data_IF_306546558821
#
_entry.id   IF_306546558821
#
_cell.length_a   1.000
_cell.length_b   1.000
_cell.length_c   1.000
_cell.angle_alpha   90.00
_cell.angle_beta   90.00
_cell.angle_gamma   90.00
#
_symmetry.space_group_name_H-M   'P 1'
#
loop_
_entity.id
_entity.type
_entity.pdbx_description
1 polymer ?
#
# COMPACT_ATOMS: atom_id res chain seq x y z
N UNK A 1 -10.28 -3.03 -12.95
CA UNK A 1 -11.05 -1.83 -13.78
C UNK A 1 -12.05 -2.27 -14.89
N UNK A 2 -12.48 -3.63 -14.84
CA UNK A 2 -13.35 -4.25 -15.95
C UNK A 2 -14.74 -4.28 -14.91
N UNK A 3 -14.43 -4.68 -13.47
CA UNK A 3 -15.78 -4.71 -12.74
C UNK A 3 -16.29 -3.47 -12.68
N UNK A 4 -15.57 -2.35 -11.88
CA UNK A 4 -16.06 -0.88 -11.91
C UNK A 4 -17.01 -0.51 -13.48
N UNK A 5 -16.54 -0.83 -14.59
CA UNK A 5 -16.93 -0.59 -16.03
C UNK A 5 -18.17 -1.56 -15.66
N UNK A 6 -18.44 -2.45 -15.70
CA UNK A 6 -19.69 -3.37 -15.60
C UNK A 6 -20.67 -2.55 -14.10
N UNK A 7 -20.37 -2.20 -12.80
CA UNK A 7 -21.22 -1.15 -12.21
C UNK A 7 -22.25 -0.41 -12.49
N UNK A 8 -20.70 0.72 -13.51
CA UNK A 8 -21.49 1.62 -14.14
C UNK A 8 -22.25 1.58 -15.06
N UNK A 9 -21.95 0.36 -15.98
CA UNK A 9 -23.41 -0.15 -17.02
C UNK A 9 -24.38 0.14 -16.41
N UNK A 10 -24.44 -1.13 -15.83
CA UNK A 10 -26.15 -1.62 -14.72
C UNK A 10 -26.22 -0.29 -13.77
N UNK A 11 -25.84 0.88 -13.25
CA UNK A 11 -26.18 1.64 -12.85
C UNK A 11 -27.12 2.55 -13.46
N UNK A 12 -26.31 2.82 -14.60
CA UNK A 12 -26.19 3.78 -15.49
C UNK A 12 -28.16 3.33 -16.27
N UNK A 13 -27.89 1.73 -16.50
CA UNK A 13 -29.37 0.96 -17.24
C UNK A 13 -30.41 1.40 -15.94
N UNK A 14 -30.03 1.29 -14.58
CA UNK A 14 -31.13 1.03 -13.59
C UNK A 14 -31.72 2.42 -13.67
N UNK A 15 -30.83 3.52 -13.66
CA UNK A 15 -31.01 4.93 -14.01
C UNK A 15 -31.73 5.75 -15.42
N UNK A 16 -31.77 4.97 -15.87
CA UNK A 16 -32.36 5.11 -16.95
C UNK A 16 -33.86 4.42 -16.55
N UNK A 17 -33.94 3.34 -16.44
CA UNK A 17 -35.21 2.70 -16.19
C UNK A 17 -36.35 3.62 -14.69
N UNK A 18 -35.49 3.96 -13.99
CA UNK A 18 -36.09 5.13 -13.25
C UNK A 18 -36.79 6.76 -13.76
N UNK A 19 -35.75 6.61 -14.85
CA UNK A 19 -36.00 8.23 -15.84
C UNK A 19 -37.56 7.55 -17.07
N UNK A 20 -37.57 6.86 -17.21
CA UNK A 20 -38.74 6.35 -17.56
C UNK A 20 -39.69 6.25 -17.65
N UNK A 21 -40.00 6.87 -16.05
CA UNK A 21 -41.06 6.97 -15.71
C UNK A 21 -41.41 8.42 -15.87
N UNK A 22 -40.49 9.56 -15.58
CA UNK A 22 -40.16 10.67 -15.44
C UNK A 22 -41.93 11.33 -16.84
N UNK A 23 -41.46 10.87 -17.68
CA UNK A 23 -42.97 11.40 -18.67
C UNK A 23 -44.07 11.22 -17.98
N UNK A 24 -44.57 9.88 -16.91
CA UNK A 24 -45.79 9.60 -16.51
C UNK A 24 -45.79 10.31 -15.60
N UNK A 25 -44.78 10.86 -14.54
CA UNK A 25 -45.12 11.64 -13.24
C UNK A 25 -45.52 13.25 -14.03
N UNK A 26 -45.03 13.82 -15.34
CA UNK A 26 -45.13 14.85 -15.89
C UNK A 26 -46.92 14.88 -16.33
N UNK A 27 -47.44 14.03 -17.18
CA UNK A 27 -48.81 13.58 -17.27
C UNK A 27 -49.72 13.89 -15.97
N UNK A 28 -49.26 13.65 -14.53
CA UNK A 28 -49.55 13.70 -13.14
C UNK A 28 -49.85 14.91 -12.91
N UNK A 29 -48.76 15.77 -13.25
CA UNK A 29 -48.49 17.14 -12.98
C UNK A 29 -49.59 18.13 -13.80
N UNK A 30 -50.18 17.69 -14.98
CA UNK A 30 -50.93 18.99 -15.58
C UNK A 30 -52.47 18.50 -14.81
N UNK A 31 -53.16 20.23 -15.07
CA UNK A 31 -54.13 21.12 -14.38
C UNK A 31 -54.81 19.40 -14.56
N UNK A 32 -55.83 19.56 -13.99
CA UNK A 32 -57.38 18.64 -14.20
C UNK A 32 -58.51 19.15 -14.55
N UNK A 33 -59.41 18.29 -14.98
CA UNK A 33 -60.45 19.45 -15.19
C UNK A 33 -61.52 17.72 -14.37
N UNK A 34 -62.27 18.54 -13.55
CA UNK A 34 -63.10 17.52 -12.87
C UNK A 34 -64.50 17.04 -13.48
N UNK A 35 -64.86 15.64 -13.85
CA UNK A 35 -65.72 15.26 -14.41
C UNK A 35 -66.90 15.48 -13.89
N UNK A 36 -67.82 15.70 -14.43
CA UNK A 36 -69.24 16.54 -13.97
C UNK A 36 -70.23 15.73 -13.54
N UNK A 37 -70.15 14.02 -13.87
CA UNK A 37 -71.14 12.83 -13.32
C UNK A 37 -70.33 12.30 -12.00
N UNK A 38 -71.09 11.68 -11.70
CA UNK A 38 -70.50 10.74 -10.58
C UNK A 38 -70.15 9.22 -10.82
N UNK A 39 -70.45 9.02 -11.75
CA UNK A 39 -70.13 7.82 -12.61
C UNK A 39 -68.34 7.91 -13.30
N UNK A 40 -68.46 8.83 -13.87
CA UNK A 40 -66.97 9.24 -14.53
C UNK A 40 -66.04 10.22 -13.61
N UNK A 41 -66.35 10.23 -12.45
CA UNK A 41 -65.61 10.68 -11.09
C UNK A 41 -65.40 9.44 -10.80
N UNK A 42 -65.97 8.23 -10.69
CA UNK A 42 -65.62 6.92 -9.78
C UNK A 42 -64.61 6.44 -10.56
N UNK A 43 -65.01 6.25 -12.12
CA UNK A 43 -64.12 5.78 -12.82
C UNK A 43 -62.88 6.16 -13.14
N UNK A 44 -62.72 7.42 -12.94
CA UNK A 44 -61.72 8.45 -13.17
C UNK A 44 -60.54 8.59 -11.71
N UNK A 45 -61.58 7.93 -10.36
CA UNK A 45 -60.39 7.99 -9.35
C UNK A 45 -60.10 6.93 -9.44
N UNK A 46 -60.72 5.98 -9.96
CA UNK A 46 -60.12 4.41 -10.19
C UNK A 46 -59.02 4.25 -11.64
N UNK A 47 -58.94 4.48 -12.25
CA UNK A 47 -57.72 4.54 -13.18
C UNK A 47 -56.51 5.26 -12.97
N UNK A 48 -56.51 7.05 -12.28
CA UNK A 48 -55.71 7.11 -11.25
C UNK A 48 -54.96 6.83 -10.56
N UNK A 49 -55.64 6.24 -9.47
CA UNK A 49 -55.24 5.27 -8.55
C UNK A 49 -54.19 4.27 -9.42
N UNK A 50 -55.07 3.40 -10.17
CA UNK A 50 -54.18 2.31 -10.74
C UNK A 50 -52.92 2.98 -11.16
N UNK A 51 -53.26 4.14 -12.22
CA UNK A 51 -51.81 4.57 -12.77
C UNK A 51 -50.42 4.77 -11.63
N UNK A 52 -50.92 5.48 -10.19
CA UNK A 52 -50.23 5.97 -9.44
C UNK A 52 -49.94 4.44 -8.65
N UNK A 53 -50.53 3.62 -8.23
CA UNK A 53 -49.73 2.48 -8.14
C UNK A 53 -48.96 1.75 -8.63
N UNK A 54 -49.16 1.48 -10.27
CA UNK A 54 -47.94 1.25 -11.01
C UNK A 54 -46.79 2.21 -11.18
N UNK A 55 -46.93 3.55 -11.06
CA UNK A 55 -45.61 4.23 -11.25
C UNK A 55 -45.08 4.36 -9.82
N UNK A 56 -45.35 3.96 -8.72
CA UNK A 56 -45.24 3.64 -7.60
C UNK A 56 -44.39 2.34 -6.98
N UNK A 57 -44.96 1.38 -7.58
CA UNK A 57 -43.92 -0.31 -7.75
C UNK A 57 -43.00 -0.02 -8.56
N UNK A 58 -43.11 0.53 -9.56
CA UNK A 58 -42.31 0.69 -10.81
C UNK A 58 -41.05 1.86 -10.20
N UNK A 59 -40.97 2.83 -9.57
CA UNK A 59 -39.88 3.65 -9.41
C UNK A 59 -39.61 2.98 -7.92
N UNK A 60 -40.15 2.23 -6.42
CA UNK A 60 -39.82 1.32 -6.02
C UNK A 60 -39.05 0.23 -6.42
N UNK A 61 -38.80 -0.84 -7.25
CA UNK A 61 -38.03 -1.71 -7.59
C UNK A 61 -37.20 -1.21 -8.77
N UNK A 62 -36.94 0.17 -9.20
CA UNK A 62 -35.88 0.84 -10.10
C UNK A 62 -34.87 1.43 -8.75
N UNK A 63 -35.37 2.21 -7.79
CA UNK A 63 -35.33 1.88 -6.62
C UNK A 63 -33.97 0.47 -5.68
N UNK A 64 -34.90 -0.55 -5.68
CA UNK A 64 -34.10 -1.18 -5.08
C UNK A 64 -33.12 -1.89 -5.88
N UNK A 65 -32.91 -1.80 -7.25
CA UNK A 65 -32.48 -2.68 -8.13
C UNK A 65 -30.90 -1.25 -7.76
N UNK A 66 -31.26 -0.16 -8.03
CA UNK A 66 -29.93 0.94 -7.69
C UNK A 66 -29.33 0.70 -6.70
N UNK A 67 -30.25 0.84 -5.32
CA UNK A 67 -29.40 0.00 -3.84
C UNK A 67 -28.63 -1.01 -3.90
N UNK A 68 -28.99 -1.88 -4.64
CA UNK A 68 -28.46 -3.22 -4.58
C UNK A 68 -27.33 -3.03 -5.40
N UNK A 69 -27.28 -2.67 -6.61
CA UNK A 69 -25.83 -2.35 -7.48
C UNK A 69 -24.89 -1.69 -6.90
N UNK A 70 -25.41 -0.44 -5.62
CA UNK A 70 -24.63 0.37 -5.62
C UNK A 70 -23.62 -0.41 -3.88
N UNK A 71 -24.52 -1.23 -3.57
CA UNK A 71 -24.07 -1.60 -2.68
C UNK A 71 -22.79 -2.98 -2.44
N UNK A 72 -23.38 -3.58 -3.77
CA UNK A 72 -22.23 -4.48 -4.35
C UNK A 72 -20.80 -3.94 -4.81
N UNK A 73 -21.06 -2.87 -4.98
CA UNK A 73 -20.05 -2.15 -5.82
C UNK A 73 -19.26 -1.56 -4.53
N UNK A 74 -19.91 -0.92 -3.41
CA UNK A 74 -19.16 -0.34 -2.62
C UNK A 74 -18.22 -1.83 -1.75
N UNK A 75 -18.54 -2.67 -1.22
CA UNK A 75 -18.40 -3.89 -1.00
C UNK A 75 -17.43 -4.76 -1.74
N UNK A 76 -17.44 -4.50 -3.33
CA UNK A 76 -15.89 -4.56 -3.67
C UNK A 76 -14.73 -3.79 -4.04
N UNK A 77 -15.33 -2.73 -3.54
CA UNK A 77 -13.67 -1.63 -3.29
C UNK A 77 -13.59 -1.53 -2.01
N UNK A 78 -14.49 -1.98 -1.20
CA UNK A 78 -14.24 -2.37 0.72
C UNK A 78 -12.99 -3.18 0.74
N UNK A 79 -13.31 -4.65 -0.17
CA UNK A 79 -12.79 -5.58 0.26
C UNK A 79 -11.53 -5.29 -0.53
N UNK A 80 -11.37 -4.82 -1.68
CA UNK A 80 -9.85 -4.46 -2.25
C UNK A 80 -9.60 -3.67 -1.48
N UNK A 81 -9.49 -2.39 -1.05
CA UNK A 81 -8.71 -1.46 -0.39
C UNK A 81 -8.37 -2.56 0.95
N UNK A 82 -9.01 -3.19 1.54
CA UNK A 82 -8.62 -3.87 2.51
C UNK A 82 -7.59 -5.15 2.76
N UNK A 83 -7.55 -5.79 1.00
CA UNK A 83 -6.45 -6.77 0.46
C UNK A 83 -5.51 -5.81 0.11
N UNK A 84 -5.26 -4.66 -0.05
CA UNK A 84 -4.27 -4.00 -0.58
C UNK A 84 -3.56 -3.46 0.91
N UNK A 85 -4.63 -3.08 2.04
CA UNK A 85 -3.65 -2.76 3.05
C UNK A 85 -3.09 -3.84 4.05
N UNK A 86 -3.68 -5.12 3.81
CA UNK A 86 -2.93 -6.31 4.16
C UNK A 86 -1.64 -6.77 3.59
N UNK A 87 -1.74 -6.66 2.73
CA UNK A 87 -0.42 -6.51 1.93
C UNK A 87 0.65 -5.56 1.89
N UNK A 88 0.46 -4.53 2.38
CA UNK A 88 1.52 -3.74 2.57
C UNK A 88 1.58 -3.32 4.57
N UNK A 89 0.60 -4.13 5.03
CA UNK A 89 1.35 -4.38 6.54
C UNK A 89 2.01 -5.81 6.35
N UNK A 90 2.07 -6.87 5.89
CA UNK A 90 2.83 -7.99 6.19
C UNK A 90 4.69 -7.29 4.81
N UNK A 91 4.38 -6.27 3.95
CA UNK A 91 5.34 -6.08 3.45
C UNK A 91 6.19 -4.80 4.60
N UNK A 92 5.39 -4.52 5.58
CA UNK A 92 6.17 -3.64 6.18
C UNK A 92 6.58 -4.41 6.76
N UNK A 93 5.92 -5.41 7.69
CA UNK A 93 6.98 -6.21 8.65
C UNK A 93 8.12 -7.21 8.22
N UNK A 94 7.96 -7.81 7.04
CA UNK A 94 9.14 -8.17 6.50
C UNK A 94 10.38 -7.08 6.07
N UNK A 95 10.31 -6.36 5.68
CA UNK A 95 10.96 -5.01 6.05
C UNK A 95 11.64 -4.56 7.38
N UNK A 96 10.51 -4.49 8.19
CA UNK A 96 11.22 -4.35 10.06
C UNK A 96 11.88 -5.46 10.05
N UNK A 97 11.97 -7.05 9.88
CA UNK A 97 12.16 -8.07 10.11
C UNK A 97 14.00 -7.70 9.61
N UNK A 98 13.99 -7.81 8.58
CA UNK A 98 15.00 -7.34 7.70
C UNK A 98 16.25 -6.76 8.18
N UNK A 99 15.37 -4.88 8.29
CA UNK A 99 16.52 -4.42 9.56
C UNK A 99 16.76 -4.85 10.72
N UNK A 100 15.99 -5.60 11.01
CA UNK A 100 16.52 -6.31 12.82
C UNK A 100 17.74 -7.13 12.43
N UNK A 101 17.77 -7.73 10.99
CA UNK A 101 18.57 -8.59 10.91
C UNK A 101 20.14 -8.20 10.31
N UNK A 102 20.11 -6.83 10.08
CA UNK A 102 20.88 -5.84 9.10
C UNK A 102 21.49 -5.25 10.68
N UNK A 103 20.67 -4.78 11.55
CA UNK A 103 21.26 -4.03 12.93
C UNK A 103 22.14 -5.81 13.97
N UNK A 104 21.75 -6.90 13.69
CA UNK A 104 22.59 -8.07 14.02
C UNK A 104 23.69 -8.22 13.74
N UNK A 105 24.32 -7.70 12.06
CA UNK A 105 25.58 -7.66 11.61
C UNK A 105 26.36 -7.13 12.47
N UNK A 106 27.79 -7.43 12.86
CA UNK A 106 28.90 -6.24 13.50
C UNK A 106 28.93 -5.09 12.73
N UNK A 107 28.90 -4.13 13.03
CA UNK A 107 29.44 -2.77 12.63
C UNK A 107 30.51 -3.27 12.62
N UNK A 108 31.39 -2.21 11.63
CA UNK A 108 32.70 -2.41 11.34
C UNK A 108 33.34 -1.34 12.14
N UNK A 109 33.87 -1.92 13.62
CA UNK A 109 34.67 -0.88 14.15
C UNK A 109 35.41 0.02 13.52
N UNK A 110 35.38 1.51 13.96
CA UNK A 110 35.74 2.99 13.15
C UNK A 110 37.06 2.32 13.26
N UNK A 111 37.64 2.07 12.27
CA UNK A 111 38.99 1.93 11.58
C UNK A 111 39.42 3.36 11.18
N UNK A 112 40.38 3.37 12.34
CA UNK A 112 41.37 5.09 11.79
C UNK A 112 42.71 4.75 11.94
N UNK A 113 43.29 5.03 10.29
CA UNK A 113 44.90 5.29 10.02
C UNK A 113 45.67 6.03 10.54
N UNK A 114 46.68 5.87 10.95
CA UNK A 114 47.49 6.81 11.40
C UNK A 114 49.05 6.48 10.55
N UNK A 115 49.25 7.58 10.31
CA UNK A 115 50.45 7.49 9.26
C UNK A 115 51.79 8.36 9.95
N UNK A 116 51.87 7.77 10.82
CA UNK A 116 53.14 7.53 11.21
C UNK A 116 54.70 6.54 11.17
N UNK A 117 55.70 6.49 11.05
CA UNK A 117 56.69 5.12 10.82
C UNK A 117 56.97 5.33 12.39
N UNK A 118 56.72 3.67 12.97
CA UNK A 118 56.57 3.14 13.66
C UNK A 118 57.28 1.47 13.64
N UNK A 119 57.62 1.21 14.52
CA UNK A 119 57.93 -0.40 15.16
C UNK A 119 56.39 -0.99 14.95
N UNK A 120 56.53 -2.32 15.41
CA UNK A 120 55.07 -2.84 15.69
C UNK A 120 54.66 -2.85 17.20
N UNK A 121 55.94 -2.56 17.68
CA UNK A 121 55.34 -2.49 19.44
C UNK A 121 54.84 -1.36 19.63
N UNK A 122 55.28 0.28 18.87
CA UNK A 122 55.18 1.58 18.81
C UNK A 122 54.04 1.99 18.88
N UNK A 123 53.54 0.89 17.76
CA UNK A 123 52.08 0.92 16.99
C UNK A 123 51.13 0.47 18.28
N UNK A 124 51.51 -0.62 18.40
CA UNK A 124 50.86 -1.20 18.95
C UNK A 124 49.99 -0.59 20.58
N UNK A 125 51.29 -0.24 20.74
CA UNK A 125 51.18 0.89 22.23
C UNK A 125 50.81 2.00 22.16
N UNK A 126 51.22 2.97 21.33
CA UNK A 126 50.18 3.79 20.47
C UNK A 126 48.44 3.84 20.32
N UNK A 127 48.36 2.74 19.47
CA UNK A 127 46.90 2.01 19.50
C UNK A 127 46.03 2.26 21.26
N UNK A 128 46.67 1.15 21.76
CA UNK A 128 46.35 0.88 23.41
C UNK A 128 46.41 2.41 24.17
N UNK A 129 47.07 3.23 23.58
CA UNK A 129 47.31 4.73 24.45
C UNK A 129 45.90 5.89 24.37
N UNK A 130 45.01 5.03 23.07
CA UNK A 130 43.68 5.88 22.22
C UNK A 130 42.83 4.85 23.08
N UNK A 131 42.56 4.38 23.41
CA UNK A 131 41.10 3.31 23.74
C UNK A 131 41.12 2.46 22.95
N UNK A 132 41.94 2.08 21.97
CA UNK A 132 42.20 1.03 20.68
C UNK A 132 43.15 -0.02 20.84
N UNK A 133 42.93 -0.65 19.72
CA UNK A 133 43.97 -1.74 19.39
C UNK A 133 43.96 -2.03 17.79
N UNK A 134 46.05 -2.27 17.34
CA UNK A 134 46.04 -2.83 16.34
C UNK A 134 44.73 -3.74 15.46
N UNK A 135 43.99 -3.35 14.55
CA UNK A 135 43.50 -3.79 13.55
C UNK A 135 43.63 -5.34 13.42
N UNK A 136 42.45 -6.31 13.54
CA UNK A 136 42.44 -7.92 13.76
C UNK A 136 42.22 -8.47 12.52
N UNK A 137 43.33 -8.80 11.57
CA UNK A 137 42.28 -9.66 10.76
C UNK A 137 42.34 -10.88 10.67
N UNK A 138 40.80 -11.45 10.20
CA UNK A 138 40.11 -12.45 10.49
C UNK A 138 39.28 -13.12 9.02
N UNK A 139 39.14 -12.30 8.13
CA UNK A 139 38.95 -12.95 7.32
C UNK A 139 39.38 -12.20 5.89
N UNK A 140 39.20 -12.71 4.77
CA UNK A 140 39.14 -12.00 3.41
C UNK A 140 38.14 -10.85 2.96
N UNK A 141 37.14 -10.80 3.60
CA UNK A 141 36.20 -9.41 3.86
C UNK A 141 36.96 -8.62 4.85
N UNK A 142 37.15 -9.03 5.97
CA UNK A 142 37.74 -8.08 6.59
C UNK A 142 39.10 -7.25 5.52
N UNK A 143 39.78 -8.05 5.18
CA UNK A 143 41.23 -7.74 4.53
C UNK A 143 40.67 -6.31 3.33
N UNK A 144 39.82 -6.99 2.86
CA UNK A 144 39.00 -6.15 1.42
C UNK A 144 38.86 -4.85 2.04
N UNK A 145 37.82 -4.58 3.33
CA UNK A 145 37.03 -3.34 4.06
C UNK A 145 38.58 -3.30 4.75
N UNK A 146 39.40 -3.06 5.59
CA UNK A 146 40.53 -2.48 5.67
C UNK A 146 41.72 -1.85 4.51
N UNK A 147 41.79 -2.63 3.41
CA UNK A 147 42.36 -2.30 2.28
C UNK A 147 41.57 -0.49 1.53
N UNK A 148 40.32 -1.43 1.91
CA UNK A 148 39.11 0.08 1.06
C UNK A 148 39.47 1.27 1.95
N UNK A 149 39.69 1.32 3.08
CA UNK A 149 39.68 2.10 4.28
C UNK A 149 41.25 2.98 4.04
N UNK A 150 41.98 2.17 3.70
CA UNK A 150 43.55 2.81 3.69
C UNK A 150 43.67 3.49 2.00
N UNK A 151 42.70 4.62 1.44
CA UNK A 151 42.78 5.04 0.50
C UNK A 151 43.83 5.99 0.72
N UNK A 152 45.29 5.92 -0.32
CA UNK A 152 46.14 6.65 -0.92
C UNK A 152 47.66 6.38 0.04
N UNK A 153 47.99 4.90 0.84
CA UNK A 153 48.95 5.20 0.86
C UNK A 153 49.52 4.33 -0.01
N UNK A 154 50.87 4.34 -0.15
CA UNK A 154 51.27 4.12 -1.44
C UNK A 154 51.68 2.53 -0.91
N UNK A 155 51.57 1.38 -1.76
CA UNK A 155 51.30 0.12 -1.91
C UNK A 155 52.73 -0.03 -1.36
N UNK A 156 53.56 0.28 -1.30
CA UNK A 156 54.88 -0.23 -0.95
C UNK A 156 55.74 0.36 0.77
N UNK A 157 54.46 0.99 1.31
CA UNK A 157 54.48 1.19 3.02
C UNK A 157 53.67 0.16 3.59
N UNK A 158 53.67 -0.90 3.43
CA UNK A 158 53.40 -1.71 4.45
C UNK A 158 52.80 -1.43 5.65
N UNK A 159 51.27 -1.78 6.58
CA UNK A 159 50.78 -1.51 7.66
C UNK A 159 51.50 -2.78 8.86
N UNK A 160 50.95 -2.07 10.10
CA UNK A 160 51.00 -2.74 11.01
C UNK A 160 49.38 -3.65 10.90
N UNK A 161 49.13 -4.32 10.99
CA UNK A 161 47.66 -5.22 11.89
C UNK A 161 48.16 -6.92 12.85
N UNK A 162 47.59 -7.16 13.18
CA UNK A 162 47.67 -7.77 13.96
C UNK A 162 46.84 -9.33 13.27
N UNK A 163 48.05 -10.03 12.65
CA UNK A 163 47.01 -11.53 11.78
C UNK A 163 46.91 -12.35 13.10
N UNK A 164 45.89 -12.84 12.95
CA UNK A 164 46.20 -14.33 13.22
C UNK A 164 46.54 -15.45 12.42
N UNK A 165 47.84 -15.51 12.49
CA UNK A 165 48.52 -16.85 11.68
C UNK A 165 47.54 -18.03 12.79
N UNK A 166 46.92 -18.58 11.82
CA UNK A 166 46.72 -20.05 12.32
C UNK A 166 47.74 -20.64 11.75
N UNK A 167 49.00 -20.93 12.52
CA UNK A 167 49.68 -22.05 12.48
C UNK A 167 48.62 -23.55 12.29
N UNK A 168 48.40 -24.19 11.12
CA UNK A 168 48.44 -25.33 11.45
C UNK A 168 49.63 -26.21 11.83
N UNK A 169 49.33 -26.71 13.24
CA UNK A 169 49.88 -27.64 13.34
C UNK A 169 49.88 -28.78 12.50
N UNK A 170 51.35 -29.41 11.96
CA UNK A 170 51.38 -30.34 11.29
C UNK A 170 52.26 -31.06 12.72
#
# INVERSE_FOLDING_TARGET
MADLRRFKSKISKACALVRSRDAEMEKLQRPFDFPTEKSQCEEFIRAKTADLNYLSRGITRGMQILDKYIKEAVEMIGNNINDQLDQYERRLKEIENELSRMEKEPKPGNITVERQPSTHSEAADFCRSKEGQLATIHSSEERTCIWGTVIGIRREQGIWAKSHICEEET
#
